data_IF_323975511498
#
_entry.id   IF_323975511498
#
_cell.length_a   1.000
_cell.length_b   1.000
_cell.length_c   1.000
_cell.angle_alpha   90.00
_cell.angle_beta   90.00
_cell.angle_gamma   90.00
#
_symmetry.space_group_name_H-M   'P 1'
#
loop_
_entity.id
_entity.type
_entity.pdbx_description
1 polymer ?
#
# COMPACT_ATOMS: atom_id res chain seq x y z
N UNK A 1 -12.26 9.24 -33.03
CA UNK A 1 -13.22 8.37 -32.19
C UNK A 1 -12.63 7.71 -30.47
N UNK A 2 -12.05 8.34 -29.79
CA UNK A 2 -11.83 7.88 -28.49
C UNK A 2 -12.92 7.10 -27.82
N UNK A 3 -12.36 5.46 -28.18
CA UNK A 3 -12.98 5.00 -27.19
C UNK A 3 -12.93 5.05 -25.43
N UNK A 4 -14.12 4.90 -24.75
CA UNK A 4 -13.54 4.82 -23.30
C UNK A 4 -13.24 4.36 -22.91
N UNK A 5 -12.18 4.31 -22.02
CA UNK A 5 -11.52 3.24 -20.98
C UNK A 5 -12.33 2.73 -20.49
N UNK A 6 -12.99 1.96 -19.93
CA UNK A 6 -14.02 0.68 -19.19
C UNK A 6 -13.30 0.59 -17.77
N UNK A 7 -13.34 1.77 -17.16
CA UNK A 7 -12.71 1.64 -15.55
C UNK A 7 -14.00 0.62 -14.99
N UNK A 8 -13.24 -0.78 -14.90
CA UNK A 8 -14.05 -1.61 -14.31
C UNK A 8 -14.52 -0.65 -12.90
N UNK A 9 -15.85 -0.58 -12.72
CA UNK A 9 -16.09 -0.12 -11.04
C UNK A 9 -16.01 -0.91 -10.11
N UNK A 10 -14.83 -0.93 -9.77
CA UNK A 10 -14.16 -1.60 -8.76
C UNK A 10 -14.51 -0.48 -7.77
N UNK A 11 -15.24 -0.90 -6.28
CA UNK A 11 -15.22 -0.47 -5.33
C UNK A 11 -14.15 0.34 -4.23
N UNK A 12 -13.66 1.56 -4.71
CA UNK A 12 -12.50 2.04 -4.22
C UNK A 12 -11.97 1.79 -2.74
N UNK A 13 -10.78 1.04 -2.55
CA UNK A 13 -10.44 0.77 -1.10
C UNK A 13 -10.03 1.84 -0.74
N UNK A 14 -10.05 2.33 0.66
CA UNK A 14 -9.79 3.09 1.97
C UNK A 14 -8.80 2.64 2.34
N UNK A 15 -7.64 3.35 2.33
CA UNK A 15 -6.34 3.34 2.69
C UNK A 15 -6.04 3.89 4.30
N UNK A 16 -5.65 3.62 5.57
CA UNK A 16 -5.13 3.80 6.77
C UNK A 16 -3.48 3.64 6.77
N UNK A 17 -2.86 4.74 6.44
CA UNK A 17 -1.30 4.85 6.77
C UNK A 17 -0.61 5.59 7.29
N UNK A 18 0.16 5.03 8.58
CA UNK A 18 0.86 6.07 9.45
C UNK A 18 1.65 6.99 8.45
N UNK A 19 1.93 8.61 8.73
CA UNK A 19 2.60 9.63 8.01
C UNK A 19 3.55 9.22 7.47
N UNK A 20 4.59 8.49 8.28
CA UNK A 20 6.08 8.12 7.90
C UNK A 20 6.39 7.13 7.23
N UNK A 21 5.17 6.37 7.10
CA UNK A 21 5.06 4.98 6.10
C UNK A 21 4.40 5.90 4.28
N UNK A 22 3.48 6.84 4.68
CA UNK A 22 3.69 7.51 3.63
C UNK A 22 4.68 7.97 2.76
N UNK A 23 5.05 9.18 3.65
CA UNK A 23 6.32 9.62 3.25
C UNK A 23 7.21 9.10 2.35
N UNK A 24 7.66 7.57 2.80
CA UNK A 24 8.81 6.41 2.87
C UNK A 24 7.82 6.23 0.87
N UNK A 25 6.36 6.05 1.40
CA UNK A 25 5.89 5.43 -0.24
C UNK A 25 5.94 6.42 -0.97
N UNK A 26 5.65 7.83 -0.52
CA UNK A 26 5.28 8.87 -1.86
C UNK A 26 6.90 9.04 -2.27
N UNK A 27 7.98 9.40 -1.83
CA UNK A 27 9.56 9.59 -1.95
C UNK A 27 9.46 8.27 -3.23
N UNK A 28 9.65 7.11 -3.02
CA UNK A 28 9.86 5.91 -3.64
C UNK A 28 9.22 6.09 -5.17
N UNK A 29 7.58 6.67 -4.59
CA UNK A 29 6.82 6.99 -5.90
C UNK A 29 7.01 8.23 -6.76
N UNK A 30 7.95 9.05 -6.52
CA UNK A 30 8.69 9.81 -6.68
C UNK A 30 9.74 9.83 -7.69
N UNK A 31 10.32 9.12 -6.85
CA UNK A 31 11.96 8.47 -7.77
C UNK A 31 11.71 7.60 -9.14
N UNK A 32 10.58 6.53 -8.60
CA UNK A 32 10.10 5.91 -9.87
C UNK A 32 9.34 6.98 -11.10
N UNK A 33 8.65 8.01 -11.04
CA UNK A 33 7.85 8.94 -11.34
C UNK A 33 9.25 9.80 -12.13
N UNK A 34 10.00 10.43 -11.85
CA UNK A 34 11.49 10.92 -11.97
C UNK A 34 12.31 10.03 -12.97
N UNK A 35 12.56 8.73 -12.99
CA UNK A 35 13.38 8.16 -13.86
C UNK A 35 12.64 7.66 -15.14
N UNK A 36 11.38 7.19 -14.83
CA UNK A 36 10.32 6.89 -15.81
C UNK A 36 9.75 7.77 -16.87
N UNK A 37 9.76 9.29 -16.49
CA UNK A 37 9.26 10.25 -16.87
C UNK A 37 7.53 10.25 -16.57
N UNK A 38 6.56 11.17 -17.39
CA UNK A 38 5.79 11.24 -16.92
C UNK A 38 4.23 10.48 -17.37
N UNK A 39 4.25 10.14 -18.87
CA UNK A 39 3.97 8.96 -19.46
C UNK A 39 3.91 7.42 -18.68
N UNK A 40 4.75 7.60 -18.24
CA UNK A 40 5.03 6.40 -17.44
C UNK A 40 4.95 6.45 -15.84
N UNK A 41 4.74 7.48 -14.90
CA UNK A 41 4.51 7.32 -13.64
C UNK A 41 3.45 6.81 -13.32
N UNK A 42 3.47 6.21 -11.67
CA UNK A 42 2.81 5.49 -10.96
C UNK A 42 1.38 6.18 -10.84
N UNK A 43 0.28 5.77 -11.55
CA UNK A 43 -0.57 6.23 -11.09
C UNK A 43 -0.96 6.75 -9.94
N UNK A 44 -1.09 5.86 -8.48
CA UNK A 44 -1.12 6.60 -7.60
C UNK A 44 -0.38 7.62 -7.00
N UNK A 45 0.69 7.91 -7.27
CA UNK A 45 1.26 9.01 -7.28
C UNK A 45 0.55 10.67 -7.32
N UNK A 46 0.37 10.24 -8.75
CA UNK A 46 -0.67 11.73 -9.20
C UNK A 46 -2.03 11.32 -8.71
N UNK A 47 -2.37 10.97 -8.04
CA UNK A 47 -3.89 11.12 -7.25
C UNK A 47 -3.44 11.07 -5.29
N UNK A 48 -2.40 10.57 -4.98
CA UNK A 48 -2.04 10.88 -3.88
C UNK A 48 -1.16 12.82 -3.63
N UNK A 49 -0.87 12.97 -4.66
CA UNK A 49 0.10 14.12 -5.10
C UNK A 49 -0.30 15.86 -3.90
N UNK A 50 -2.13 15.86 -3.92
CA UNK A 50 -2.28 16.61 -2.87
C UNK A 50 -2.00 16.37 -1.84
N UNK A 51 -2.55 15.05 -1.41
CA UNK A 51 -1.95 15.09 0.21
C UNK A 51 -0.81 14.65 0.68
N UNK A 52 -0.22 14.03 0.16
CA UNK A 52 1.52 14.65 -0.36
C UNK A 52 2.19 15.91 -0.18
N UNK A 53 1.46 17.07 -0.80
CA UNK A 53 2.22 18.63 -0.70
C UNK A 53 1.46 18.92 0.77
N UNK A 54 -0.16 18.75 1.22
CA UNK A 54 -0.67 19.07 2.03
C UNK A 54 -0.03 18.56 3.62
N UNK A 55 0.64 17.00 3.63
CA UNK A 55 1.48 17.06 4.68
C UNK A 55 3.32 17.40 4.69
N UNK A 56 3.68 17.67 3.18
CA UNK A 56 5.08 18.04 3.34
C UNK A 56 5.00 19.09 3.68
N UNK A 57 3.95 20.21 3.51
CA UNK A 57 4.36 21.73 4.06
C UNK A 57 4.13 22.06 5.69
N UNK A 58 2.88 21.07 6.13
CA UNK A 58 3.04 20.49 7.62
C UNK A 58 4.28 20.58 8.29
N UNK A 59 4.85 19.22 7.76
CA UNK A 59 6.09 18.78 8.50
C UNK A 59 7.43 19.56 8.19
N UNK A 60 7.53 20.15 6.80
CA UNK A 60 8.19 21.31 6.95
C UNK A 60 7.87 22.66 7.92
N UNK A 61 6.99 23.07 8.32
CA UNK A 61 6.70 24.07 8.81
C UNK A 61 6.98 23.63 10.31
N UNK A 62 5.79 22.15 11.10
CA UNK A 62 6.52 22.22 12.36
C UNK A 62 8.28 21.72 12.25
N UNK A 63 8.96 20.73 11.64
CA UNK A 63 10.07 20.93 11.73
C UNK A 63 11.38 22.09 11.93
N UNK A 64 10.34 23.53 11.62
CA UNK A 64 11.34 24.57 12.32
C UNK A 64 10.65 25.23 13.41
N UNK A 65 9.32 24.34 13.79
CA UNK A 65 8.60 25.40 15.36
C UNK A 65 8.72 24.40 16.13
N UNK A 66 8.42 23.60 16.02
CA UNK A 66 7.95 22.13 16.91
C UNK A 66 7.78 20.88 17.03
N UNK A 67 9.34 20.61 17.26
CA UNK A 67 9.89 18.90 17.30
C UNK A 67 8.96 17.94 18.22
N UNK A 68 8.17 18.14 19.12
CA UNK A 68 6.90 17.31 19.49
C UNK A 68 6.01 17.27 18.75
N UNK A 69 5.44 18.31 18.26
CA UNK A 69 4.31 17.86 17.18
C UNK A 69 5.10 17.12 15.90
N UNK A 70 6.01 17.43 15.31
CA UNK A 70 6.75 16.92 14.19
C UNK A 70 6.22 15.48 14.47
N UNK A 71 7.47 15.04 15.26
CA UNK A 71 7.20 13.43 15.71
C UNK A 71 5.96 12.92 16.16
N UNK A 72 4.95 13.52 16.81
CA UNK A 72 3.13 13.26 17.22
C UNK A 72 2.73 12.74 15.52
N UNK A 73 3.31 14.23 14.43
CA UNK A 73 2.27 13.55 13.20
C UNK A 73 2.96 12.55 12.28
N UNK A 74 4.56 12.53 12.24
CA UNK A 74 5.16 11.54 11.85
C UNK A 74 4.96 9.90 12.17
N UNK A 75 4.64 10.15 13.45
CA UNK A 75 3.98 8.30 14.44
C UNK A 75 3.19 7.96 14.44
N UNK A 76 2.04 9.24 15.21
CA UNK A 76 0.69 8.48 15.67
C UNK A 76 -0.12 8.89 14.53
N UNK A 77 0.21 9.86 13.55
CA UNK A 77 -1.13 10.22 12.85
C UNK A 77 -1.14 9.44 11.51
N UNK A 78 -2.72 9.13 10.87
CA UNK A 78 -2.73 8.66 10.03
C UNK A 78 -3.37 9.48 8.67
N UNK A 79 -2.50 8.94 7.55
CA UNK A 79 -3.59 9.66 6.28
C UNK A 79 -4.31 8.61 5.62
N UNK A 80 -5.81 9.39 5.39
CA UNK A 80 -6.66 8.35 4.91
C UNK A 80 -6.90 8.77 3.50
N UNK A 81 -6.75 7.44 2.79
CA UNK A 81 -6.00 7.31 0.90
C UNK A 81 -7.05 6.65 0.51
N UNK A 82 -7.09 6.89 -0.90
CA UNK A 82 -7.82 6.04 -1.95
C UNK A 82 -7.33 5.47 -3.31
N UNK A 83 -7.27 3.95 -3.01
CA UNK A 83 -6.68 3.25 -4.33
C UNK A 83 -8.20 2.79 -5.56
N UNK A 84 -8.11 3.71 -6.45
CA UNK A 84 -9.25 3.46 -7.46
C UNK A 84 -9.51 1.76 -7.87
N UNK A 85 -8.95 0.80 -7.41
CA UNK A 85 -8.93 -0.43 -8.09
C UNK A 85 -7.50 -1.09 -7.94
N UNK A 86 -7.29 -2.26 -8.26
CA UNK A 86 -6.49 -3.20 -7.88
C UNK A 86 -4.83 -3.17 -8.78
N UNK A 87 -5.01 -2.16 -9.60
CA UNK A 87 -3.62 -1.83 -10.13
C UNK A 87 -3.02 -0.78 -9.03
N UNK A 88 -3.77 0.01 -8.70
CA UNK A 88 -3.52 1.31 -7.69
C UNK A 88 -2.60 0.02 -6.94
N UNK A 89 -3.45 -0.78 -6.43
CA UNK A 89 -3.22 -1.71 -4.88
C UNK A 89 -1.53 -2.60 -5.01
N UNK A 90 -1.47 -2.73 -6.71
CA UNK A 90 -0.36 -3.00 -7.18
C UNK A 90 0.78 -2.35 -7.17
N UNK A 91 0.78 -1.21 -7.53
CA UNK A 91 1.46 0.41 -7.28
C UNK A 91 1.67 0.26 -5.91
N UNK A 92 0.84 0.15 -5.45
CA UNK A 92 1.50 0.55 -3.65
C UNK A 92 2.18 -0.37 -2.76
N UNK A 93 1.73 -1.75 -3.22
CA UNK A 93 2.21 -2.73 -3.10
C UNK A 93 3.85 -3.05 -3.49
N UNK A 94 4.22 -2.69 -4.80
CA UNK A 94 5.46 -3.20 -5.51
C UNK A 94 6.27 -2.00 -4.71
N UNK A 95 6.15 -0.38 -4.18
CA UNK A 95 6.54 0.42 -4.19
C UNK A 95 6.88 -0.09 -2.89
N UNK A 96 5.72 -0.45 -1.70
CA UNK A 96 6.72 -1.19 -0.55
C UNK A 96 7.71 -2.40 -0.41
N UNK A 97 7.51 -3.14 -1.81
CA UNK A 97 8.28 -4.14 -1.41
C UNK A 97 9.87 -3.63 -2.15
N UNK A 98 9.97 -2.57 -3.06
CA UNK A 98 10.77 -1.76 -3.49
C UNK A 98 11.99 -0.90 -1.71
N UNK A 99 10.96 -0.88 -1.44
CA UNK A 99 11.75 0.42 0.34
C UNK A 99 11.52 -1.07 0.98
N UNK A 100 10.71 -1.85 1.31
CA UNK A 100 11.52 -3.17 2.05
C UNK A 100 13.27 -3.67 1.21
N UNK A 101 13.10 -4.16 0.36
CA UNK A 101 14.68 -4.57 -0.30
C UNK A 101 15.39 -3.37 -0.22
N UNK A 102 15.26 -2.04 -0.40
CA UNK A 102 16.14 -0.97 0.08
C UNK A 102 16.80 -1.16 1.86
N UNK A 103 16.05 -0.92 2.55
CA UNK A 103 16.02 -1.17 3.78
C UNK A 103 17.14 -2.34 4.34
N UNK A 104 16.66 -3.54 3.78
CA UNK A 104 17.49 -4.37 3.72
C UNK A 104 19.06 -4.58 3.31
N UNK A 105 19.20 -3.28 2.26
CA UNK A 105 20.50 -2.92 2.03
C UNK A 105 21.30 -2.19 2.96
N UNK A 106 20.54 -0.89 3.62
CA UNK A 106 21.39 -0.15 4.29
C UNK A 106 21.22 -0.80 5.58
N UNK A 107 20.50 -1.55 6.31
CA UNK A 107 21.02 -2.59 6.99
C UNK A 107 21.65 -3.50 7.40
N UNK A 108 22.21 -4.10 5.98
CA UNK A 108 23.76 -4.59 5.86
C UNK A 108 24.92 -3.75 5.90
N UNK A 109 24.79 -2.50 5.19
CA UNK A 109 25.86 -1.67 5.02
C UNK A 109 25.67 -0.62 6.88
N UNK A 110 24.90 -0.62 7.65
CA UNK A 110 25.09 -0.33 8.76
C UNK A 110 25.25 -1.62 10.04
N UNK A 111 25.75 -2.27 9.51
CA UNK A 111 26.21 -3.67 10.14
C UNK A 111 27.17 -2.80 11.66
N UNK A 112 26.70 -3.52 12.37
CA UNK A 112 27.48 -3.28 13.38
C UNK A 112 27.18 -1.69 14.77
N UNK A 113 26.51 -0.80 14.05
CA UNK A 113 26.01 0.37 14.45
C UNK A 113 24.22 0.45 15.35
N UNK A 114 24.66 -0.80 16.43
CA UNK A 114 23.53 -0.78 16.81
C UNK A 114 22.30 0.02 16.71
N UNK A 115 22.45 1.55 16.84
CA UNK A 115 21.12 2.08 17.03
C UNK A 115 20.51 2.17 15.50
N UNK A 116 21.74 2.76 14.62
CA UNK A 116 20.75 2.91 13.42
C UNK A 116 20.42 1.71 12.74
N UNK A 117 20.96 0.25 13.18
CA UNK A 117 20.51 -0.87 12.55
C UNK A 117 19.55 -1.40 13.39
N UNK A 118 18.70 -0.62 14.06
CA UNK A 118 17.78 -0.86 15.25
C UNK A 118 16.58 -0.07 14.71
N UNK A 119 16.52 1.33 13.99
CA UNK A 119 15.69 2.45 13.47
C UNK A 119 15.41 1.69 12.27
N UNK A 120 16.54 1.15 11.34
CA UNK A 120 15.68 0.57 10.16
C UNK A 120 14.95 -0.76 10.29
N UNK A 121 15.77 -1.69 11.01
CA UNK A 121 15.05 -2.89 11.34
C UNK A 121 13.55 -2.42 11.94
N UNK A 122 13.03 -1.47 12.85
CA UNK A 122 11.87 -0.79 13.34
C UNK A 122 10.85 -0.47 11.78
N UNK A 123 11.60 0.54 10.87
CA UNK A 123 11.25 0.42 9.84
C UNK A 123 10.64 -0.36 8.84
N UNK A 124 11.61 -1.46 8.39
CA UNK A 124 11.45 -2.69 7.86
C UNK A 124 10.33 -3.34 8.33
N UNK A 125 10.43 -3.85 9.73
CA UNK A 125 9.02 -4.46 10.29
C UNK A 125 7.88 -3.72 10.24
N UNK A 126 7.72 -3.02 10.41
CA UNK A 126 6.25 -1.63 9.98
C UNK A 126 6.10 -1.64 9.01
N UNK A 127 6.90 -1.45 7.60
CA UNK A 127 6.74 -1.48 5.88
C UNK A 127 5.81 -3.12 5.99
N UNK A 128 6.67 -3.73 6.41
CA UNK A 128 6.19 -5.45 6.20
C UNK A 128 4.94 -5.73 7.12
N UNK A 129 4.35 -4.84 7.71
CA UNK A 129 3.33 -5.07 8.55
C UNK A 129 2.35 -4.84 7.36
N UNK A 130 2.27 -3.29 6.73
CA UNK A 130 1.58 -2.56 6.11
C UNK A 130 1.34 -3.54 4.77
N UNK A 131 2.85 -4.20 4.12
CA UNK A 131 2.50 -4.88 3.12
C UNK A 131 1.90 -6.06 3.01
N UNK A 132 1.57 -6.82 4.26
CA UNK A 132 0.75 -7.85 4.71
C UNK A 132 -0.36 -7.21 4.83
N UNK A 133 -1.09 -6.30 5.71
CA UNK A 133 -2.05 -5.77 5.38
C UNK A 133 -3.12 -5.39 4.42
N UNK A 134 -2.17 -4.78 3.49
CA UNK A 134 -2.54 -4.74 2.10
C UNK A 134 -3.03 -5.88 1.26
N UNK A 135 -2.28 -6.66 1.63
CA UNK A 135 -2.44 -8.24 0.42
C UNK A 135 -3.70 -8.73 1.04
N UNK A 136 -3.73 -8.72 2.35
CA UNK A 136 -4.84 -9.21 2.71
C UNK A 136 -6.38 -8.58 1.93
N UNK A 137 -6.10 -6.83 2.36
CA UNK A 137 -7.46 -6.55 1.80
C UNK A 137 -7.70 -6.59 -0.03
N UNK A 138 -6.48 -6.77 -0.73
CA UNK A 138 -6.66 -7.10 -2.46
C UNK A 138 -6.72 -8.39 -1.92
N UNK A 139 -7.24 -9.18 -1.20
CA UNK A 139 -7.66 -10.89 -1.76
C UNK A 139 -9.52 -10.23 -1.24
N UNK A 140 -9.40 -9.79 0.25
CA UNK A 140 -10.78 -9.44 0.30
C UNK A 140 -12.09 -8.81 -0.57
N UNK A 141 -11.22 -8.05 -1.13
CA UNK A 141 -11.90 -6.85 -2.43
C UNK A 141 -12.16 -7.64 -3.83
N UNK A 142 -11.81 -9.07 -3.81
CA UNK A 142 -11.84 -9.89 -5.20
C UNK A 142 -12.94 -10.90 -4.79
N UNK A 143 -13.53 -11.46 -3.46
CA UNK A 143 -14.58 -12.35 -3.22
C UNK A 143 -16.10 -11.61 -3.18
N UNK A 144 -16.70 -11.31 -4.11
CA UNK A 144 -18.43 -10.98 -4.45
C UNK A 144 -18.26 -11.98 -5.52
N UNK A 145 -18.44 -12.46 -6.11
CA UNK A 145 -19.28 -13.74 -6.67
C UNK A 145 -19.13 -15.15 -6.31
N UNK A 146 -19.11 -15.46 -5.19
CA UNK A 146 -19.20 -17.19 -4.64
C UNK A 146 -21.33 -17.40 -4.87
N UNK A 147 -21.22 -17.66 -5.91
CA UNK A 147 -22.68 -18.20 -6.39
C UNK A 147 -23.42 -19.71 -5.21
N UNK A 148 -24.35 -19.27 -5.15
CA UNK A 148 -24.56 -20.27 -4.03
C UNK A 148 -23.98 -21.67 -4.63
N UNK A 149 -23.69 -23.13 -4.18
CA UNK A 149 -23.07 -23.78 -4.39
C UNK A 149 -24.65 -24.87 -4.24
N UNK A 150 -25.23 -25.06 -5.52
CA UNK A 150 -26.01 -26.19 -6.01
C UNK A 150 -25.85 -27.45 -5.51
N UNK A 151 -26.73 -27.55 -4.70
CA UNK A 151 -26.82 -29.02 -3.77
C UNK A 151 -26.85 -30.14 -4.62
N UNK A 152 -25.97 -30.99 -4.04
CA UNK A 152 -25.23 -32.61 -5.22
C UNK A 152 -27.10 -33.20 -4.40
N UNK A 153 -27.45 -33.41 -5.86
CA UNK A 153 -28.96 -34.70 -5.93
C UNK A 153 -28.42 -35.73 -4.59
N UNK A 154 -29.40 -36.49 -3.98
CA UNK A 154 -29.15 -37.44 -3.83
C UNK A 154 -29.24 -38.94 -4.48
N UNK A 155 -28.20 -39.78 -4.38
CA UNK A 155 -27.98 -41.04 -4.49
C UNK A 155 -29.30 -41.63 -4.51
N UNK A 156 -29.64 -42.33 -5.50
CA UNK A 156 -31.01 -43.24 -5.94
C UNK A 156 -30.36 -44.81 -5.42
N UNK A 157 -30.81 -45.05 -3.90
CA UNK A 157 -30.56 -46.29 -3.59
C UNK A 157 -30.82 -47.38 -4.96
N UNK A 158 -30.29 -48.64 -4.32
CA UNK A 158 -29.77 -50.17 -4.81
C UNK A 158 -30.93 -50.31 -4.64
N UNK A 159 -31.67 -51.39 -5.79
CA UNK A 159 -32.57 -52.24 -6.06
C UNK A 159 -31.94 -53.56 -6.18
N UNK A 160 -32.03 -54.80 -5.57
CA UNK A 160 -31.29 -56.03 -5.62
C UNK A 160 -32.36 -56.90 -5.97
N UNK A 161 -33.15 -57.51 -6.84
CA UNK A 161 -33.89 -58.28 -7.33
C UNK A 161 -33.04 -59.73 -7.30
N UNK A 162 -33.89 -60.32 -7.07
CA UNK A 162 -33.59 -62.13 -6.63
C UNK A 162 -34.34 -62.78 -7.60
#
# INVERSE_FOLDING_TARGET
MNKPHNDGGGVATELRIIVWQFVRIMVQLETVARARGPAKAPSVYGDWRPAWTEIDRTLTRLGDTDSEAFSDLMMNQEVVLRARGRSQMDEVTRSIENIINQLDQEIRAVRGEAAAEEELRFERRELNALLKKLRKMRRAGGGRSAGPKSANPPRRGRGRKG
#
